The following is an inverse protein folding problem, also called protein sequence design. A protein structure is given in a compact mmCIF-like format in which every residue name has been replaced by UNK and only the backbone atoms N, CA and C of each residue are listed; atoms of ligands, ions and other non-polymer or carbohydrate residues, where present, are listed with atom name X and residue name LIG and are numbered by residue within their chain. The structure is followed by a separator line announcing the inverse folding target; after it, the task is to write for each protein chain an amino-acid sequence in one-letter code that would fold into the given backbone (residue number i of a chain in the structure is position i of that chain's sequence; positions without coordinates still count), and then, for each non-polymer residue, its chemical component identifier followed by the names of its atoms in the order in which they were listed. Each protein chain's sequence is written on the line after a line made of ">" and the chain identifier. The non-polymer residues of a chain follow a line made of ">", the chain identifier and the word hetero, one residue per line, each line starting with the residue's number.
data_IF_442216092352
#
_entry.id   IF_442216092352
#
_cell.length_a   1.000
_cell.length_b   1.000
_cell.length_c   1.000
_cell.angle_alpha   90.00
_cell.angle_beta   90.00
_cell.angle_gamma   90.00
#
_symmetry.space_group_name_H-M   'P 1'
#
loop_
_entity.id
_entity.type
_entity.pdbx_description
1 polymer ?
#
# COMPACT_ATOMS: atom_id res chain seq x y z
N UNK A 1 1.08 1.05 23.01
CA UNK A 1 0.91 0.64 21.85
C UNK A 1 1.78 0.66 21.04
N UNK A 2 1.87 -0.49 19.95
CA UNK A 2 3.07 -0.38 19.50
C UNK A 2 2.67 0.07 18.42
N UNK A 3 3.45 1.26 17.60
CA UNK A 3 3.49 1.98 16.09
C UNK A 3 2.97 1.56 15.19
N UNK A 4 1.91 1.78 14.76
CA UNK A 4 1.64 0.85 12.90
C UNK A 4 2.51 0.96 12.04
N UNK A 5 3.09 0.63 11.38
CA UNK A 5 3.58 0.51 10.08
C UNK A 5 2.48 0.62 9.21
N UNK A 6 2.90 1.90 8.18
CA UNK A 6 1.62 2.45 7.27
C UNK A 6 2.49 3.01 5.98
N UNK A 7 2.46 1.79 5.15
CA UNK A 7 3.60 2.47 3.43
C UNK A 7 2.76 3.48 3.28
N UNK A 8 1.44 3.52 2.71
CA UNK A 8 0.61 4.77 2.22
C UNK A 8 -0.98 4.66 2.85
N UNK A 9 -1.56 5.73 2.65
CA UNK A 9 -2.82 5.46 2.56
C UNK A 9 -3.50 4.94 1.40
N UNK A 10 -4.58 3.65 1.58
CA UNK A 10 -5.36 3.02 0.31
C UNK A 10 -6.04 3.07 0.74
N UNK A 11 -7.25 2.86 0.08
CA UNK A 11 -8.74 2.73 -0.30
C UNK A 11 -8.86 1.22 0.26
N UNK A 12 -9.70 0.92 1.19
CA UNK A 12 -9.73 -0.40 1.78
C UNK A 12 -8.83 -0.89 2.86
N UNK A 13 -8.08 0.08 3.02
CA UNK A 13 -6.67 -0.88 4.38
C UNK A 13 -7.17 -0.79 5.61
N UNK A 14 -6.87 -1.98 5.94
CA UNK A 14 -7.32 -2.57 7.30
C UNK A 14 -6.40 -1.74 8.69
N UNK A 15 -5.61 -0.43 8.43
CA UNK A 15 -5.01 0.22 9.41
C UNK A 15 -5.99 0.53 10.47
N UNK A 16 -6.95 0.72 10.66
CA UNK A 16 -8.34 1.00 11.52
C UNK A 16 -8.29 -0.23 12.46
N UNK A 17 -8.54 -1.36 11.74
CA UNK A 17 -9.06 -2.68 12.17
C UNK A 17 -7.53 -4.05 13.17
N UNK A 18 -6.52 -3.40 12.54
CA UNK A 18 -5.50 -3.69 13.19
C UNK A 18 -5.42 -4.71 15.19
N UNK A 19 -6.23 -3.47 15.52
CA UNK A 19 -6.06 -4.09 16.73
C UNK A 19 -7.44 -5.12 16.87
N UNK A 20 -8.14 -5.38 16.36
CA UNK A 20 -9.44 -6.80 16.42
C UNK A 20 -8.68 -7.57 15.35
N UNK A 21 -8.17 -7.45 14.65
CA UNK A 21 -7.94 -8.13 13.53
C UNK A 21 -6.92 -8.97 13.91
N UNK A 22 -5.45 -8.28 14.00
CA UNK A 22 -4.25 -9.20 14.40
C UNK A 22 -4.29 -10.10 15.51
N UNK A 23 -5.01 -10.03 16.41
CA UNK A 23 -5.09 -11.50 17.31
C UNK A 23 -6.04 -12.25 17.00
N UNK A 24 -6.76 -12.62 15.84
CA UNK A 24 -7.21 -13.80 15.14
C UNK A 24 -6.88 -14.22 14.48
N UNK A 25 -5.48 -13.53 13.85
CA UNK A 25 -4.66 -14.20 13.01
C UNK A 25 -3.92 -15.83 13.27
N UNK A 26 -3.59 -16.54 13.17
CA UNK A 26 -2.85 -17.66 13.54
C UNK A 26 -1.06 -17.25 13.24
N UNK A 27 -0.33 -18.24 14.14
CA UNK A 27 0.85 -18.26 13.51
C UNK A 27 0.97 -19.43 12.40
N UNK A 28 1.81 -18.81 11.62
CA UNK A 28 1.92 -19.64 10.21
C UNK A 28 3.41 -19.81 10.00
N UNK A 29 3.71 -20.95 9.15
CA UNK A 29 5.10 -20.75 8.33
C UNK A 29 4.44 -20.30 7.29
N UNK A 30 3.91 -19.99 6.33
CA UNK A 30 3.50 -19.67 4.93
C UNK A 30 2.65 -18.36 5.51
N UNK A 31 2.46 -17.52 5.22
CA UNK A 31 1.67 -16.41 5.13
C UNK A 31 1.26 -15.71 4.01
N UNK A 32 0.37 -15.36 3.32
CA UNK A 32 -0.13 -15.19 2.05
C UNK A 32 -1.22 -13.86 2.25
N UNK A 33 -0.51 -13.05 1.09
CA UNK A 33 -1.92 -11.76 1.06
C UNK A 33 -2.31 -11.90 -0.52
N UNK A 34 -2.87 -12.07 -1.18
CA UNK A 34 -3.02 -11.84 -2.16
C UNK A 34 -4.14 -11.11 -2.76
N UNK A 35 -4.62 -10.07 -2.29
CA UNK A 35 -5.18 -8.80 -1.96
C UNK A 35 -4.30 -7.68 -1.59
N UNK A 36 -2.69 -7.47 -1.71
CA UNK A 36 -2.47 -7.15 -0.68
C UNK A 36 -2.61 -5.90 0.02
N UNK A 37 -2.74 -4.55 -1.24
CA UNK A 37 -3.22 -3.23 -1.26
C UNK A 37 -1.90 -2.59 -0.32
N UNK A 38 -2.22 -1.74 0.82
CA UNK A 38 -1.11 -1.41 1.22
C UNK A 38 -0.42 -1.96 2.37
N UNK A 39 -0.39 -3.42 2.22
CA UNK A 39 0.41 -4.74 3.36
C UNK A 39 0.18 -4.16 4.49
N UNK A 40 -1.04 -3.70 4.91
CA UNK A 40 -1.45 -2.87 6.49
C UNK A 40 -1.48 -4.38 6.95
N UNK A 41 -1.88 -5.35 6.68
CA UNK A 41 -1.78 -6.49 7.47
C UNK A 41 -0.07 -7.15 7.83
N UNK A 42 0.15 -7.47 6.86
CA UNK A 42 1.59 -8.13 6.58
C UNK A 42 2.82 -7.27 7.27
N UNK A 43 2.90 -5.69 6.90
CA UNK A 43 3.38 -5.06 7.85
C UNK A 43 3.60 -4.96 9.61
N UNK A 44 2.12 -5.34 9.86
CA UNK A 44 1.72 -5.07 11.22
C UNK A 44 1.76 -6.35 11.98
N UNK A 45 1.44 -7.46 11.49
CA UNK A 45 1.48 -9.22 12.23
C UNK A 45 3.03 -9.43 12.21
N UNK A 46 3.24 -10.18 12.75
CA UNK A 46 4.07 -11.12 13.84
C UNK A 46 4.44 -11.69 12.32
N UNK A 47 5.84 -12.05 12.24
CA UNK A 47 6.54 -12.46 11.03
C UNK A 47 6.64 -13.53 10.86
N UNK A 48 5.94 -14.48 9.42
CA UNK A 48 6.62 -15.81 9.35
C UNK A 48 7.68 -16.25 8.76
N UNK A 49 7.92 -16.88 8.77
CA UNK A 49 9.30 -17.34 7.68
C UNK A 49 9.45 -17.45 6.33
N UNK A 50 8.38 -17.66 5.77
CA UNK A 50 8.09 -17.02 4.55
C UNK A 50 6.37 -16.42 4.33
N UNK A 51 6.57 -15.23 3.70
CA UNK A 51 5.75 -14.14 3.24
C UNK A 51 5.63 -13.99 1.94
N UNK A 52 4.58 -13.98 1.32
CA UNK A 52 3.86 -13.57 0.19
C UNK A 52 2.88 -12.49 -0.23
N UNK A 53 3.53 -11.28 -0.51
CA UNK A 53 2.45 -10.27 -1.20
C UNK A 53 2.43 -10.49 -2.57
N UNK A 54 0.57 -10.20 -2.86
CA UNK A 54 0.49 -10.05 -4.22
C UNK A 54 -0.50 -8.92 -4.17
N UNK A 55 -0.45 -8.42 -5.21
CA UNK A 55 -1.58 -6.99 -5.50
C UNK A 55 -1.79 -7.33 -7.33
N UNK A 56 -2.91 -7.01 -7.84
CA UNK A 56 -3.07 -6.90 -9.54
C UNK A 56 -2.64 -5.59 -9.70
N UNK A 57 -2.80 -4.53 -9.23
CA UNK A 57 -2.11 -3.24 -9.41
C UNK A 57 -0.75 -3.03 -9.65
N UNK A 58 -0.18 -2.98 -10.43
CA UNK A 58 0.92 -3.03 -10.88
C UNK A 58 1.69 -1.87 -10.37
N UNK A 59 0.86 -0.45 -10.13
CA UNK A 59 1.31 0.31 -9.40
C UNK A 59 1.92 -0.14 -8.14
N UNK A 60 0.85 -0.55 -7.18
CA UNK A 60 1.13 -0.63 -6.06
C UNK A 60 1.87 -1.63 -5.79
N UNK A 61 2.38 -2.70 -6.81
CA UNK A 61 3.27 -3.81 -6.35
C UNK A 61 4.75 -3.30 -7.18
N UNK A 62 4.87 -2.21 -8.18
CA UNK A 62 5.94 -1.94 -8.43
C UNK A 62 6.90 -0.86 -7.32
N UNK A 63 5.72 0.19 -6.52
CA UNK A 63 6.07 0.95 -5.61
C UNK A 63 6.86 -0.23 -4.42
N UNK A 64 5.90 -1.22 -3.94
CA UNK A 64 6.87 -1.94 -2.80
C UNK A 64 8.08 -2.81 -3.81
N UNK A 65 8.22 -3.30 -4.88
CA UNK A 65 9.66 -3.49 -5.23
C UNK A 65 10.60 -2.46 -5.56
N UNK A 66 10.43 -1.00 -5.71
CA UNK A 66 11.17 0.09 -6.29
C UNK A 66 11.61 0.21 -4.28
N UNK A 67 10.59 0.16 -3.60
CA UNK A 67 11.46 0.84 -1.97
C UNK A 67 12.09 -0.24 -1.39
N UNK A 68 11.68 -1.16 -1.98
CA UNK A 68 12.78 -2.78 -1.38
C UNK A 68 14.03 -2.79 -1.97
N UNK A 69 14.01 -2.56 -3.28
CA UNK A 69 15.44 -2.89 -3.78
C UNK A 69 16.32 -1.65 -4.25
N UNK A 70 15.34 -0.08 -3.97
CA UNK A 70 16.15 0.99 -4.64
C UNK A 70 15.75 2.09 -3.36
N UNK A 71 15.92 1.65 -2.14
CA UNK A 71 14.99 2.38 -1.32
C UNK A 71 15.84 4.10 -0.74
N UNK A 72 16.95 4.21 -1.11
CA UNK A 72 17.60 5.51 -0.61
C UNK A 72 17.25 6.65 -2.08
N UNK A 73 17.10 5.84 -3.16
CA UNK A 73 17.12 6.66 -4.55
C UNK A 73 15.61 6.55 -4.35
N UNK A 74 14.69 6.73 -3.82
CA UNK A 74 13.30 6.51 -4.31
C UNK A 74 13.17 7.37 -2.71
N UNK A 75 13.79 7.44 -1.19
CA UNK A 75 13.61 8.28 -0.87
C UNK A 75 13.76 9.97 -0.63
N UNK A 76 15.59 10.26 -1.49
CA UNK A 76 15.81 11.23 -2.16
C UNK A 76 15.23 11.40 -3.15
N UNK A 77 14.46 11.17 -3.82
CA UNK A 77 13.85 11.79 -4.96
C UNK A 77 12.80 12.26 -4.69
N UNK A 78 11.55 11.55 -3.18
CA UNK A 78 10.84 12.11 -2.63
C UNK A 78 10.77 12.97 -1.72
N UNK A 79 12.29 13.46 -0.81
CA UNK A 79 12.38 14.13 -0.57
C UNK A 79 12.67 15.63 -1.04
N UNK A 80 13.31 15.52 -2.50
CA UNK A 80 13.12 16.72 -3.41
C UNK A 80 11.83 16.86 -3.89
N UNK A 81 10.96 15.72 -3.86
CA UNK A 81 9.69 16.72 -4.80
C UNK A 81 8.59 17.44 -4.10
N UNK A 82 8.45 18.45 -4.28
CA UNK A 82 7.72 19.45 -3.52
C UNK A 82 6.03 18.67 -3.14
N UNK A 83 5.66 19.47 -2.19
CA UNK A 83 4.05 19.34 -1.97
C UNK A 83 3.68 20.40 -2.47
N UNK A 84 3.29 19.93 -3.87
CA UNK A 84 2.60 21.07 -4.38
C UNK A 84 1.46 20.67 -5.61
N UNK A 85 0.79 21.60 -6.10
CA UNK A 85 -0.24 20.78 -7.26
C UNK A 85 0.21 20.83 -8.10
N UNK A 86 1.44 21.27 -9.12
CA UNK A 86 2.14 21.18 -10.06
C UNK A 86 2.68 19.65 -10.12
N UNK A 87 3.58 19.57 -8.90
CA UNK A 87 4.06 18.23 -8.76
C UNK A 87 3.31 17.40 -8.70
N UNK A 88 2.10 17.08 -8.37
CA UNK A 88 0.50 16.37 -7.84
C UNK A 88 0.63 16.44 -9.41
N UNK A 89 -0.11 17.23 -10.34
CA UNK A 89 -0.65 16.79 -11.39
C UNK A 89 0.38 16.13 -12.59
N UNK A 90 1.88 16.67 -12.48
CA UNK A 90 2.68 16.38 -13.57
C UNK A 90 2.87 14.54 -12.94
N UNK A 91 2.31 13.79 -11.75
CA UNK A 91 2.67 12.79 -11.72
C UNK A 91 1.37 11.99 -11.98
N UNK A 92 0.87 12.26 -12.49
CA UNK A 92 -0.48 11.39 -13.79
C UNK A 92 -0.12 11.49 -15.36
N UNK A 93 1.47 11.60 -15.51
CA UNK A 93 1.93 11.34 -16.79
C UNK A 93 2.61 10.15 -16.55
N UNK A 94 2.62 9.66 -17.60
CA UNK A 94 3.11 8.15 -17.82
C UNK A 94 4.47 8.44 -17.83
N UNK A 95 5.34 6.92 -17.19
CA UNK A 95 6.66 6.76 -17.47
C UNK A 95 6.78 5.23 -17.59
N UNK A 96 7.93 4.81 -18.17
CA UNK A 96 8.31 3.65 -18.35
C UNK A 96 9.31 3.27 -17.35
N UNK A 97 10.09 4.25 -16.69
CA UNK A 97 11.33 4.15 -15.61
C UNK A 97 10.27 3.93 -13.96
N UNK A 98 11.07 2.65 -13.30
CA UNK A 98 10.32 2.41 -12.28
C UNK A 98 10.32 2.88 -11.23
N UNK A 99 11.55 3.82 -10.99
CA UNK A 99 11.76 4.41 -9.75
C UNK A 99 10.82 5.54 -10.52
N UNK A 100 10.57 6.50 -10.88
CA UNK A 100 9.59 7.53 -11.35
C UNK A 100 8.66 7.08 -11.01
N UNK A 101 8.07 5.77 -11.28
CA UNK A 101 6.66 5.80 -11.38
C UNK A 101 6.09 5.20 -9.80
N UNK A 102 7.36 4.76 -8.89
CA UNK A 102 7.33 4.49 -7.65
C UNK A 102 7.02 5.86 -6.86
N UNK A 103 7.98 6.69 -7.16
CA UNK A 103 7.91 8.52 -7.14
C UNK A 103 6.38 8.74 -6.94
N UNK A 104 5.90 8.60 -8.55
CA UNK A 104 5.22 9.07 -8.92
C UNK A 104 3.57 8.74 -7.65
N UNK A 105 2.95 7.38 -8.11
CA UNK A 105 2.47 6.61 -7.26
C UNK A 105 2.29 6.91 -5.75
N UNK A 106 3.29 7.71 -5.21
CA UNK A 106 3.23 7.90 -3.62
C UNK A 106 3.22 9.24 -3.78
N UNK A 107 3.78 9.96 -4.47
CA UNK A 107 2.83 11.47 -4.85
C UNK A 107 1.68 11.86 -4.91
N UNK A 108 0.93 11.13 -6.02
CA UNK A 108 -0.52 11.05 -6.05
C UNK A 108 -1.16 10.64 -4.73
N UNK A 109 -0.70 9.30 -4.10
CA UNK A 109 -1.58 8.86 -3.07
C UNK A 109 -1.81 10.13 -1.98
N UNK A 110 -0.01 10.72 -1.91
CA UNK A 110 0.23 11.23 -0.67
C UNK A 110 -0.58 12.28 -0.60
N UNK A 111 -0.19 13.01 -1.36
CA UNK A 111 -0.85 14.86 -2.12
C UNK A 111 -1.87 14.76 -2.23
N UNK A 112 -2.94 13.59 -2.60
CA UNK A 112 -4.50 13.95 -2.53
C UNK A 112 -4.73 13.67 -1.52
N UNK A 113 -6.49 14.04 -1.42
CA UNK A 113 -7.60 14.31 -0.79
C UNK A 113 -7.87 12.93 0.02
N UNK A 114 -7.66 12.52 0.63
CA UNK A 114 -8.30 11.31 1.69
C UNK A 114 -7.28 9.75 0.76
N UNK A 115 -5.88 10.23 0.31
CA UNK A 115 -5.37 8.97 -0.94
C UNK A 115 -6.16 8.94 -2.09
N UNK A 116 -7.41 9.59 -2.95
CA UNK A 116 -7.85 9.08 -4.04
C UNK A 116 -7.02 9.40 -4.80
N UNK A 117 -5.97 9.76 -5.16
CA UNK A 117 -5.06 10.30 -6.44
C UNK A 117 -5.84 11.11 -7.33
N UNK A 118 -6.96 11.58 -6.76
CA UNK A 118 -7.56 12.79 -8.36
C UNK A 118 -7.86 14.12 -7.70
N UNK A 119 -8.10 14.51 -6.26
CA UNK A 119 -7.87 16.14 -6.12
C UNK A 119 -6.48 16.19 -5.27
N UNK A 120 -5.84 17.19 -5.20
CA UNK A 120 -4.87 17.57 -4.73
C UNK A 120 -5.31 18.04 -3.38
N UNK A 121 -4.63 17.63 -2.19
CA UNK A 121 -5.05 17.83 -0.73
C UNK A 121 -4.34 19.11 -0.74
N UNK A 122 -5.37 20.34 0.12
CA UNK A 122 -4.44 21.57 0.70
C UNK A 122 -5.55 21.44 2.19
N UNK A 123 -4.07 22.15 3.03
CA UNK A 123 -4.51 22.25 4.54
C UNK A 123 -3.22 23.59 5.51
N UNK A 124 -4.19 23.94 5.56
CA UNK A 124 -2.90 25.12 6.13
C UNK A 124 -2.44 25.52 7.87
N UNK A 125 -3.19 24.26 8.29
CA UNK A 125 -3.48 23.78 9.64
C UNK A 125 -1.83 23.67 10.33
N UNK A 126 -1.27 24.44 11.37
CA UNK A 126 0.50 24.37 11.45
C UNK A 126 0.01 23.14 12.79
N UNK A 127 0.95 21.94 11.98
CA UNK A 127 1.33 20.89 13.10
C UNK A 127 3.42 20.54 12.88
N UNK A 128 3.40 20.78 14.21
CA UNK A 128 5.08 20.54 14.05
C UNK A 128 6.16 20.99 13.51
N UNK A 129 5.90 22.34 13.44
CA UNK A 129 6.49 23.24 12.93
C UNK A 129 5.87 23.77 11.32
N UNK A 130 5.38 22.46 10.12
CA UNK A 130 4.73 22.86 9.08
C UNK A 130 3.60 22.77 9.03
N UNK A 131 2.99 23.27 7.40
CA UNK A 131 1.45 23.02 7.35
C UNK A 131 1.01 21.34 7.39
N UNK A 132 -0.20 21.39 7.74
CA UNK A 132 -0.90 19.85 8.03
C UNK A 132 -0.30 18.68 7.05
N UNK A 133 -0.09 19.66 6.06
CA UNK A 133 -0.12 18.53 4.46
C UNK A 133 1.62 18.28 4.29
N UNK A 134 2.52 18.94 4.53
CA UNK A 134 3.67 18.95 4.06
C UNK A 134 3.92 18.21 5.51
N UNK A 135 3.85 18.29 6.67
CA UNK A 135 3.89 17.24 8.17
C UNK A 135 3.71 15.54 7.99
N UNK A 136 2.52 15.35 7.09
CA UNK A 136 2.05 14.26 6.84
C UNK A 136 2.49 13.57 5.40
N UNK A 137 3.60 14.53 4.80
CA UNK A 137 4.27 14.02 3.19
C UNK A 137 5.75 13.34 4.23
N UNK A 138 6.19 14.38 4.46
CA UNK A 138 7.67 14.07 5.38
C UNK A 138 7.27 13.15 6.30
N UNK A 139 6.80 12.97 7.08
CA UNK A 139 6.30 11.84 8.16
C UNK A 139 5.91 10.44 7.29
N UNK A 140 5.79 10.53 6.41
CA UNK A 140 5.28 9.65 5.46
C UNK A 140 6.49 8.91 4.63
N UNK A 141 7.50 9.71 4.31
CA UNK A 141 8.88 9.16 4.07
C UNK A 141 9.74 8.93 4.85
N UNK A 142 9.39 9.38 5.92
CA UNK A 142 10.49 8.70 7.13
C UNK A 142 9.84 7.61 7.77
N UNK A 143 8.78 7.20 7.19
CA UNK A 143 8.43 6.11 7.86
C UNK A 143 8.61 4.24 6.68
N UNK A 144 9.12 5.12 5.55
CA UNK A 144 9.39 4.39 4.54
C UNK A 144 10.88 3.15 4.96
N UNK A 145 11.33 3.58 5.52
CA UNK A 145 12.68 2.67 6.22
C UNK A 145 12.00 1.54 7.10
N UNK A 146 11.18 1.69 8.15
CA UNK A 146 10.58 0.78 8.98
C UNK A 146 10.14 0.16 7.98
N UNK A 147 9.30 0.27 6.88
CA UNK A 147 8.37 -0.33 6.03
C UNK A 147 9.28 -1.27 5.21
N UNK A 148 10.22 -0.73 4.33
CA UNK A 148 11.33 -1.81 4.05
C UNK A 148 12.21 -2.91 5.00
N UNK A 149 12.37 -2.17 6.09
CA UNK A 149 13.02 -3.79 6.75
C UNK A 149 12.16 -4.33 7.54
N UNK A 150 10.90 -3.99 7.60
CA UNK A 150 9.44 -4.87 7.56
C UNK A 150 9.41 -5.93 6.17
N UNK A 151 9.77 -5.70 5.05
CA UNK A 151 9.14 -5.97 4.21
C UNK A 151 10.23 -6.52 3.44
N UNK A 152 11.61 -6.22 4.10
CA UNK A 152 12.19 -7.48 3.77
C UNK A 152 12.24 -8.94 4.01
N UNK A 153 13.31 -9.80 2.40
CA UNK A 153 12.39 -10.85 2.75
C UNK A 153 11.05 -11.53 2.29
N UNK A 154 10.03 -10.63 1.53
CA UNK A 154 8.42 -10.75 1.67
C UNK A 154 9.02 -10.84 0.04
N UNK A 155 8.11 -11.96 -0.11
CA UNK A 155 7.93 -12.35 -1.88
C UNK A 155 7.09 -11.78 -2.95
N UNK A 156 7.43 -11.14 -3.67
CA UNK A 156 6.46 -10.23 -4.10
C UNK A 156 5.86 -10.91 -5.51
N UNK A 157 4.31 -10.74 -6.04
CA UNK A 157 4.05 -11.52 -6.76
C UNK A 157 3.24 -10.34 -7.69
N UNK A 158 2.71 -10.74 -8.65
CA UNK A 158 1.92 -9.60 -9.44
C UNK A 158 1.09 -9.94 -10.79
N UNK A 159 -0.11 -11.13 -10.19
CA UNK A 159 -1.03 -11.91 -10.49
C UNK A 159 -2.45 -11.69 -10.23
N UNK A 160 -3.41 -12.18 -11.09
CA UNK A 160 -4.80 -12.70 -10.96
C UNK A 160 -5.00 -13.12 -8.97
N UNK A 161 -5.19 -13.19 -8.33
CA UNK A 161 -5.69 -13.32 -6.83
C UNK A 161 -6.23 -14.87 -6.92
N UNK A 162 -7.09 -15.54 -7.52
CA UNK A 162 -6.83 -16.86 -7.76
C UNK A 162 -6.15 -17.69 -8.42
N UNK A 163 -4.72 -17.21 -8.65
CA UNK A 163 -3.53 -18.00 -9.24
C UNK A 163 -2.85 -18.01 -8.48
N UNK A 164 -2.82 -16.99 -7.31
CA UNK A 164 -1.92 -17.11 -6.03
C UNK A 164 -2.34 -18.22 -5.03
N UNK A 165 -3.65 -17.77 -4.88
CA UNK A 165 -4.93 -18.66 -3.86
C UNK A 165 -3.97 -20.37 -3.99
N UNK A 166 -4.05 -20.42 -5.60
CA UNK A 166 -4.08 -22.07 -5.84
C UNK A 166 -2.41 -22.19 -5.78
N UNK A 167 -1.61 -21.15 -6.21
CA UNK A 167 -0.31 -21.69 -6.05
C UNK A 167 0.32 -21.92 -4.56
N UNK A 168 -0.22 -21.52 -3.55
CA UNK A 168 0.03 -21.22 -2.27
C UNK A 168 -0.98 -22.00 -1.55
N UNK A 169 -1.85 -23.02 -2.31
CA UNK A 169 -2.93 -23.60 -1.40
C UNK A 169 -1.82 -24.94 -0.63
N UNK A 170 -1.36 -24.62 0.74
CA UNK A 170 -0.86 -25.82 0.95
C UNK A 170 -1.10 -25.99 2.68
N UNK A 171 -0.80 -26.66 3.59
CA UNK A 171 -1.59 -27.04 4.62
C UNK A 171 -0.81 -26.19 5.99
N UNK A 172 0.28 -25.87 5.85
CA UNK A 172 1.38 -24.90 6.62
C UNK A 172 1.04 -23.36 6.27
N UNK A 173 -0.26 -22.87 5.17
CA UNK A 173 -0.35 -21.74 4.67
C UNK A 173 -1.32 -21.00 5.50
N UNK A 174 -1.04 -19.65 5.72
CA UNK A 174 -2.39 -18.96 5.83
C UNK A 174 -3.10 -18.10 4.64
N UNK A 175 -3.77 -17.53 4.38
CA UNK A 175 -4.13 -17.10 3.29
C UNK A 175 -5.06 -15.79 3.79
N UNK A 176 -4.46 -14.43 3.81
CA UNK A 176 -5.44 -13.21 4.06
C UNK A 176 -5.87 -13.17 2.72
N UNK A 177 -7.47 -12.82 2.89
CA UNK A 177 -7.81 -12.47 1.51
C UNK A 177 -8.93 -11.01 1.96
N UNK A 178 -8.47 -10.45 1.26
CA UNK A 178 -9.22 -8.35 1.64
C UNK A 178 -9.43 -7.86 0.21
N UNK A 179 -10.57 -8.43 -0.51
CA UNK A 179 -11.02 -8.42 -1.92
C UNK A 179 -11.65 -6.84 -1.92
N UNK A 180 -11.53 -6.33 -3.00
CA UNK A 180 -12.55 -5.19 -3.36
C UNK A 180 -13.91 -5.60 -3.24
N UNK A 181 -14.72 -4.72 -2.18
CA UNK A 181 -16.30 -5.45 -1.33
C UNK A 181 -17.23 -5.79 -2.62
N UNK A 182 -18.13 -6.41 -2.49
CA UNK A 182 -19.44 -6.51 -3.57
C UNK A 182 -19.89 -4.96 -3.24
N UNK A 183 -20.19 -4.23 -4.60
CA UNK A 183 -20.88 -2.90 -4.64
C UNK A 183 -22.08 -2.97 -4.02
N UNK A 184 -22.87 -3.35 -3.48
CA UNK A 184 -23.69 -3.14 -2.44
C UNK A 184 -23.26 -2.88 -1.04
N UNK A 185 -22.45 -3.30 -0.65
CA UNK A 185 -21.25 -2.29 0.69
C UNK A 185 -20.44 -1.63 0.43
N UNK A 186 -20.78 -0.78 -0.69
CA UNK A 186 -19.41 0.47 -0.72
C UNK A 186 -20.33 2.03 -1.10
N UNK A 187 -20.08 2.81 -0.62
CA UNK A 187 -20.49 4.11 -0.73
C UNK A 187 -20.21 4.47 -2.25
N UNK A 188 -19.03 4.11 -2.77
CA UNK A 188 -18.01 4.26 -3.82
C UNK A 188 -17.87 3.40 -4.54
N UNK A 189 -18.25 3.28 -6.14
CA UNK A 189 -17.76 1.67 -7.01
C UNK A 189 -16.48 2.27 -7.49
N UNK A 190 -15.75 3.49 -7.53
CA UNK A 190 -14.70 3.97 -8.25
C UNK A 190 -13.12 3.85 -7.34
N UNK A 191 -13.10 2.99 -5.80
CA UNK A 191 -12.51 3.05 -4.90
C UNK A 191 -10.93 2.20 -5.52
N UNK A 192 -10.74 1.39 -6.62
CA UNK A 192 -10.00 0.86 -6.92
C UNK A 192 -9.32 0.56 -8.22
N UNK A 193 -8.63 0.55 -9.03
CA UNK A 193 -8.12 1.10 -10.23
C UNK A 193 -8.50 -0.18 -10.73
N UNK A 194 -8.49 -1.81 -10.29
CA UNK A 194 -8.71 -2.81 -10.95
C UNK A 194 -9.95 -3.27 -9.81
N UNK A 195 -11.52 -3.32 -10.56
CA UNK A 195 -12.59 -4.31 -9.80
C UNK A 195 -12.71 -5.37 -10.13
N UNK A 196 -13.58 -6.10 -9.04
CA UNK A 196 -14.21 -7.14 -8.92
C UNK A 196 -15.92 -6.81 -9.49
N UNK A 197 -16.35 -7.91 -10.08
CA UNK A 197 -18.29 -7.88 -10.31
C UNK A 197 -18.89 -8.79 -8.90
N UNK A 198 -19.69 -8.50 -9.03
CA UNK A 198 -20.72 -9.59 -8.11
C UNK A 198 -20.09 -11.43 -8.32
N UNK A 199 -19.92 -11.19 -9.80
CA UNK A 199 -19.77 -13.12 -10.22
C UNK A 199 -18.26 -13.01 -9.86
N UNK A 200 -17.36 -12.65 -9.80
CA UNK A 200 -15.90 -12.44 -9.46
C UNK A 200 -15.67 -13.31 -7.51
N UNK A 201 -16.93 -12.87 -7.11
CA UNK A 201 -17.16 -12.75 -5.63
C UNK A 201 -17.29 -14.81 -5.23
N UNK A 202 -18.32 -15.00 -6.30
CA UNK A 202 -18.87 -16.64 -6.20
C UNK A 202 -17.62 -17.54 -6.42
#
# INVERSE_FOLDING_TARGET
>A
MVKKLIAFPYYGGKNLQLSWLLPLLPYTMRYVEPFGGSAAVLLNRERSPVEVYNDLDNNVVNFFRVLRDQHDELRDLLYLTPYSKTAFHNAHEPTEDPLEKARRFFTLIRQSFMGTKRSWATGLMLRAGWSLMVNRWLGGIEKLEAVVSRFTGVLIECRPALYVIEAYDDPESFQYLDPPYVHEARATKEGYDYEMTNEDHK
#
